data_IF_883816751621
#
_entry.id   IF_883816751621
#
_cell.length_a   1.000
_cell.length_b   1.000
_cell.length_c   1.000
_cell.angle_alpha   90.00
_cell.angle_beta   90.00
_cell.angle_gamma   90.00
#
_symmetry.space_group_name_H-M   'P 1'
#
loop_
_entity.id
_entity.type
_entity.pdbx_description
1 polymer ?
#
# COMPACT_ATOMS: atom_id res chain seq x y z
N UNK A 1 -48.69 -20.37 -58.41
CA UNK A 1 -47.98 -21.89 -57.87
C UNK A 1 -46.55 -21.79 -57.54
N UNK A 2 -45.82 -21.24 -58.10
CA UNK A 2 -44.68 -20.94 -57.41
C UNK A 2 -44.20 -19.96 -56.25
N UNK A 3 -44.88 -18.81 -56.64
CA UNK A 3 -44.79 -18.39 -54.93
C UNK A 3 -45.09 -19.11 -53.81
N UNK A 4 -46.37 -19.80 -53.55
CA UNK A 4 -46.71 -20.58 -52.18
C UNK A 4 -45.71 -21.59 -52.22
N UNK A 5 -44.69 -22.05 -52.95
CA UNK A 5 -43.56 -22.97 -52.89
C UNK A 5 -42.55 -22.21 -52.72
N UNK A 6 -42.17 -21.54 -53.15
CA UNK A 6 -41.08 -20.41 -52.37
C UNK A 6 -41.26 -20.31 -51.05
N UNK A 7 -42.43 -19.64 -50.55
CA UNK A 7 -42.53 -19.19 -48.98
C UNK A 7 -42.48 -20.60 -48.66
N UNK A 8 -43.17 -21.51 -48.94
CA UNK A 8 -42.94 -22.68 -48.07
C UNK A 8 -41.41 -23.22 -47.82
N UNK A 9 -40.79 -23.17 -48.81
CA UNK A 9 -39.84 -23.60 -48.80
C UNK A 9 -39.14 -22.88 -47.78
N UNK A 10 -38.98 -21.41 -47.75
CA UNK A 10 -38.58 -20.12 -46.91
C UNK A 10 -38.60 -20.68 -45.64
N UNK A 11 -39.87 -21.17 -45.90
CA UNK A 11 -40.20 -21.28 -44.19
C UNK A 11 -39.69 -22.56 -43.20
N UNK A 12 -39.70 -23.71 -43.98
CA UNK A 12 -38.68 -24.72 -44.15
C UNK A 12 -37.73 -24.74 -43.85
N UNK A 13 -36.66 -24.20 -44.54
CA UNK A 13 -35.30 -23.24 -44.16
C UNK A 13 -35.49 -22.62 -43.02
N UNK A 14 -36.05 -21.32 -42.85
CA UNK A 14 -36.27 -20.96 -41.11
C UNK A 14 -36.25 -21.71 -39.77
N UNK A 15 -37.03 -22.64 -40.30
CA UNK A 15 -37.59 -23.75 -38.92
C UNK A 15 -36.23 -24.85 -38.97
N UNK A 16 -36.00 -25.10 -40.18
CA UNK A 16 -34.96 -26.16 -40.48
C UNK A 16 -33.73 -25.33 -39.26
N UNK A 17 -33.20 -24.54 -39.78
CA UNK A 17 -31.93 -23.83 -39.31
C UNK A 17 -31.99 -23.09 -37.81
N UNK A 18 -33.47 -22.48 -37.01
CA UNK A 18 -33.74 -22.43 -35.90
C UNK A 18 -33.66 -24.04 -35.16
N UNK A 19 -33.89 -24.69 -36.01
CA UNK A 19 -34.02 -26.33 -35.31
C UNK A 19 -32.39 -27.18 -35.31
N UNK A 20 -31.53 -26.86 -36.03
CA UNK A 20 -30.17 -26.98 -36.32
C UNK A 20 -29.48 -26.52 -35.21
N UNK A 21 -29.90 -24.88 -35.16
CA UNK A 21 -29.28 -24.53 -33.95
C UNK A 21 -29.47 -24.63 -32.63
N UNK A 22 -30.82 -25.07 -32.34
CA UNK A 22 -31.22 -24.87 -31.19
C UNK A 22 -30.58 -26.74 -30.41
N UNK A 23 -30.60 -27.73 -31.47
CA UNK A 23 -29.14 -28.59 -31.35
C UNK A 23 -28.09 -28.64 -31.01
N UNK A 24 -27.46 -27.48 -32.39
CA UNK A 24 -25.84 -27.77 -31.37
C UNK A 24 -25.18 -26.69 -29.96
N UNK A 25 -26.57 -25.44 -29.84
CA UNK A 25 -26.70 -25.12 -28.80
C UNK A 25 -27.63 -24.93 -27.43
N UNK A 26 -27.94 -26.03 -27.00
CA UNK A 26 -28.70 -26.20 -25.71
C UNK A 26 -28.93 -24.97 -24.83
N UNK A 27 -27.57 -24.90 -24.69
CA UNK A 27 -27.75 -23.33 -23.76
C UNK A 27 -27.92 -22.19 -24.20
N UNK A 28 -28.12 -21.78 -25.44
CA UNK A 28 -28.71 -20.89 -26.05
C UNK A 28 -30.14 -20.11 -25.63
N UNK A 29 -30.58 -20.91 -25.43
CA UNK A 29 -31.76 -20.12 -24.11
C UNK A 29 -31.13 -19.67 -23.35
N UNK A 30 -30.20 -19.84 -22.46
CA UNK A 30 -30.19 -19.73 -21.35
C UNK A 30 -28.93 -18.29 -21.29
N UNK A 31 -27.95 -18.62 -22.28
CA UNK A 31 -27.24 -18.22 -22.62
C UNK A 31 -28.22 -16.22 -23.21
N UNK A 32 -28.87 -16.82 -23.82
CA UNK A 32 -30.16 -15.32 -24.40
C UNK A 32 -30.51 -14.58 -23.06
N UNK A 33 -31.22 -15.61 -22.44
CA UNK A 33 -31.62 -15.02 -20.78
C UNK A 33 -30.61 -13.93 -19.78
N UNK A 34 -29.73 -14.73 -20.16
CA UNK A 34 -28.51 -14.45 -19.01
C UNK A 34 -27.55 -13.49 -19.24
N UNK A 35 -27.34 -13.17 -20.73
CA UNK A 35 -26.23 -12.45 -21.64
C UNK A 35 -26.94 -10.87 -21.51
N UNK A 36 -25.66 -9.90 -20.74
CA UNK A 36 -26.28 -8.71 -21.46
C UNK A 36 -26.72 -8.33 -22.77
N UNK A 37 -27.01 -8.74 -23.50
CA UNK A 37 -27.25 -8.67 -24.89
C UNK A 37 -29.15 -8.22 -24.68
N UNK A 38 -29.41 -6.77 -25.09
CA UNK A 38 -30.54 -6.55 -24.71
C UNK A 38 -31.58 -7.57 -25.87
N UNK A 39 -32.63 -7.94 -25.95
CA UNK A 39 -33.51 -8.39 -26.48
C UNK A 39 -33.65 -7.62 -27.91
N UNK A 40 -33.72 -6.43 -27.63
CA UNK A 40 -33.56 -5.21 -28.72
C UNK A 40 -32.68 -5.36 -29.47
N UNK A 41 -31.95 -5.60 -28.46
CA UNK A 41 -30.34 -5.37 -30.41
C UNK A 41 -30.38 -6.56 -31.05
N UNK A 42 -30.92 -7.95 -30.51
CA UNK A 42 -31.00 -9.37 -31.01
C UNK A 42 -31.83 -8.96 -32.28
N UNK A 43 -33.14 -8.91 -32.07
CA UNK A 43 -34.77 -8.06 -32.69
C UNK A 43 -34.31 -7.42 -33.61
N UNK A 44 -32.99 -5.86 -33.34
CA UNK A 44 -32.86 -5.29 -34.34
C UNK A 44 -31.78 -5.49 -34.98
N UNK A 45 -30.85 -6.01 -34.82
CA UNK A 45 -29.61 -6.99 -35.84
C UNK A 45 -30.54 -8.11 -36.74
N UNK A 46 -31.24 -8.60 -36.55
CA UNK A 46 -32.07 -9.58 -37.33
C UNK A 46 -32.94 -9.25 -38.26
N UNK A 47 -33.80 -7.95 -37.72
CA UNK A 47 -34.81 -6.97 -38.77
C UNK A 47 -33.37 -6.21 -39.45
N UNK A 48 -32.36 -5.70 -39.35
CA UNK A 48 -31.38 -4.92 -40.04
C UNK A 48 -30.96 -6.16 -40.65
N UNK A 49 -30.47 -7.25 -40.89
CA UNK A 49 -29.69 -8.01 -41.67
C UNK A 49 -31.38 -8.88 -42.68
N UNK A 50 -32.30 -8.90 -42.10
CA UNK A 50 -33.34 -9.51 -43.17
C UNK A 50 -33.89 -8.28 -43.85
N UNK A 51 -33.60 -7.06 -43.72
CA UNK A 51 -34.00 -5.73 -45.23
C UNK A 51 -32.24 -5.60 -45.65
N UNK A 52 -32.02 -6.17 -45.06
CA UNK A 52 -30.18 -5.92 -46.03
C UNK A 52 -30.70 -6.98 -47.30
N UNK A 53 -30.97 -8.32 -46.63
CA UNK A 53 -30.77 -9.25 -47.39
C UNK A 53 -31.93 -9.08 -48.50
N UNK A 54 -32.72 -8.71 -48.30
CA UNK A 54 -34.63 -8.38 -48.87
C UNK A 54 -34.56 -7.54 -49.95
N UNK A 55 -33.52 -6.48 -49.61
CA UNK A 55 -33.58 -5.19 -49.87
C UNK A 55 -33.68 -5.21 -51.37
N UNK A 56 -32.51 -6.27 -51.89
CA UNK A 56 -32.48 -6.25 -53.80
C UNK A 56 -33.20 -6.71 -54.41
N UNK A 57 -34.12 -7.46 -53.93
CA UNK A 57 -35.49 -8.36 -54.56
C UNK A 57 -36.82 -7.31 -54.36
N UNK A 58 -36.67 -6.84 -53.32
CA UNK A 58 -37.68 -5.71 -53.04
C UNK A 58 -37.59 -4.57 -53.94
N UNK A 59 -36.20 -3.86 -54.22
CA UNK A 59 -36.28 -2.89 -54.85
C UNK A 59 -35.69 -3.28 -56.23
N UNK A 60 -35.71 -4.66 -56.68
CA UNK A 60 -36.02 -4.36 -57.97
C UNK A 60 -37.48 -4.74 -58.40
N UNK A 61 -37.86 -5.14 -57.76
CA UNK A 61 -39.83 -4.98 -57.67
C UNK A 61 -40.10 -3.46 -58.04
N UNK A 62 -39.56 -3.14 -57.11
CA UNK A 62 -40.04 -1.77 -56.76
C UNK A 62 -39.53 -0.82 -58.28
N UNK A 63 -38.41 -0.94 -58.68
CA UNK A 63 -37.87 -0.38 -59.93
C UNK A 63 -38.60 -0.86 -60.89
N UNK A 64 -38.91 -1.98 -61.38
CA UNK A 64 -39.55 -2.54 -62.52
C UNK A 64 -40.94 -2.28 -62.54
N UNK A 65 -41.80 -1.94 -61.63
CA UNK A 65 -43.39 -1.83 -61.28
C UNK A 65 -43.70 -0.33 -60.78
N UNK A 66 -42.75 0.32 -60.68
CA UNK A 66 -43.63 1.54 -60.32
C UNK A 66 -42.14 2.83 -60.98
N UNK A 67 -41.29 2.28 -61.63
CA UNK A 67 -40.58 3.37 -62.56
C UNK A 67 -40.41 3.05 -63.92
N UNK A 68 -40.48 1.52 -64.10
CA UNK A 68 -40.67 0.95 -65.07
C UNK A 68 -39.75 0.80 -66.23
N UNK A 69 -39.06 0.61 -65.41
CA UNK A 69 -37.39 0.21 -65.78
C UNK A 69 -37.22 -0.82 -66.13
N UNK A 70 -37.06 -1.43 -67.70
CA UNK A 70 -36.93 -2.29 -68.71
C UNK A 70 -36.39 -3.33 -67.97
N UNK A 71 -36.18 -4.91 -67.61
CA UNK A 71 -35.04 -5.64 -66.96
C UNK A 71 -33.66 -5.83 -67.47
N UNK A 72 -33.89 -5.12 -68.85
CA UNK A 72 -32.07 -4.92 -69.24
C UNK A 72 -31.26 -3.21 -69.19
N UNK A 73 -32.14 -2.61 -68.37
CA UNK A 73 -31.45 -1.15 -68.20
C UNK A 73 -31.21 -1.09 -67.02
N UNK A 74 -31.66 -1.90 -65.96
CA UNK A 74 -30.90 -1.63 -64.62
C UNK A 74 -29.85 -1.88 -64.24
N UNK A 75 -28.54 -2.28 -65.28
CA UNK A 75 -27.64 -1.74 -64.95
C UNK A 75 -27.08 -0.09 -64.99
N UNK A 76 -27.61 0.49 -65.54
CA UNK A 76 -27.38 1.67 -65.74
C UNK A 76 -28.16 2.87 -65.04
N UNK A 77 -28.61 2.74 -63.94
CA UNK A 77 -29.10 3.11 -62.53
C UNK A 77 -27.80 3.67 -61.59
N UNK A 78 -26.70 4.30 -62.68
CA UNK A 78 -26.07 5.29 -62.04
C UNK A 78 -26.17 5.78 -60.69
N UNK A 79 -27.31 6.75 -61.00
CA UNK A 79 -27.49 7.84 -59.65
C UNK A 79 -27.84 7.19 -58.51
N UNK A 80 -28.54 5.91 -58.66
CA UNK A 80 -28.76 5.57 -57.31
C UNK A 80 -27.76 4.79 -56.46
N UNK A 81 -26.63 3.95 -57.33
CA UNK A 81 -24.99 3.92 -56.68
C UNK A 81 -24.53 5.17 -55.69
N UNK A 82 -25.20 6.33 -56.20
CA UNK A 82 -24.21 7.23 -55.47
C UNK A 82 -25.02 7.85 -54.41
N UNK A 83 -26.46 7.95 -53.96
CA UNK A 83 -27.38 7.26 -53.11
C UNK A 83 -27.17 6.56 -52.23
N UNK A 84 -26.74 5.68 -52.55
CA UNK A 84 -26.07 3.97 -51.62
C UNK A 84 -25.13 4.62 -51.32
N UNK A 85 -24.22 4.88 -52.24
CA UNK A 85 -22.18 5.50 -51.39
C UNK A 85 -22.29 7.07 -50.32
N UNK A 86 -23.18 7.80 -50.38
CA UNK A 86 -23.05 8.95 -49.49
C UNK A 86 -24.13 8.02 -48.43
N UNK A 87 -24.71 7.33 -48.33
CA UNK A 87 -25.62 6.92 -46.59
C UNK A 87 -24.55 5.51 -46.52
N UNK A 88 -24.06 5.37 -47.03
CA UNK A 88 -22.98 4.06 -47.17
C UNK A 88 -22.01 4.95 -46.14
N UNK A 89 -21.43 6.03 -46.77
CA UNK A 89 -20.16 6.83 -46.44
C UNK A 89 -20.73 7.69 -44.97
N UNK A 90 -22.01 8.13 -44.80
CA UNK A 90 -22.84 8.62 -43.75
C UNK A 90 -22.94 7.46 -42.07
N UNK A 91 -23.35 6.37 -42.38
CA UNK A 91 -23.19 5.78 -41.89
C UNK A 91 -21.99 4.90 -41.14
N UNK A 92 -20.90 5.04 -42.29
CA UNK A 92 -19.49 4.63 -41.71
C UNK A 92 -18.60 5.95 -41.03
N UNK A 93 -19.38 7.08 -41.63
CA UNK A 93 -18.70 8.42 -40.74
C UNK A 93 -19.15 8.43 -39.13
N UNK A 94 -20.77 8.08 -38.81
CA UNK A 94 -21.25 7.94 -37.68
C UNK A 94 -20.54 6.47 -36.45
N UNK A 95 -20.29 5.37 -37.35
CA UNK A 95 -19.33 4.54 -36.71
C UNK A 95 -18.24 4.83 -36.35
N UNK A 96 -17.54 5.66 -37.01
CA UNK A 96 -15.96 5.76 -37.10
C UNK A 96 -16.27 6.59 -35.72
N UNK A 97 -17.35 7.51 -35.59
CA UNK A 97 -17.45 8.70 -34.48
C UNK A 97 -17.56 8.23 -33.10
N UNK A 98 -18.71 6.82 -33.45
CA UNK A 98 -18.98 5.98 -31.90
C UNK A 98 -17.31 5.49 -31.65
N UNK A 99 -16.73 4.55 -32.54
CA UNK A 99 -15.45 4.02 -31.88
C UNK A 99 -14.47 5.08 -31.54
N UNK A 100 -14.49 6.17 -31.81
CA UNK A 100 -13.73 7.47 -31.73
C UNK A 100 -14.19 7.57 -30.06
N UNK A 101 -15.31 7.79 -30.17
CA UNK A 101 -15.86 8.44 -28.93
C UNK A 101 -15.86 6.84 -27.90
N UNK A 102 -16.19 6.01 -28.06
CA UNK A 102 -15.44 4.70 -27.41
C UNK A 102 -14.71 5.20 -26.88
N UNK A 103 -13.55 4.92 -27.58
CA UNK A 103 -11.45 4.93 -27.42
C UNK A 103 -11.46 5.75 -26.31
N UNK A 104 -11.90 7.40 -26.43
CA UNK A 104 -11.81 8.60 -25.62
C UNK A 104 -12.23 8.27 -24.36
N UNK A 105 -13.31 7.09 -24.32
CA UNK A 105 -14.03 7.00 -22.85
C UNK A 105 -12.89 5.88 -22.31
N UNK A 106 -12.79 4.78 -23.20
CA UNK A 106 -11.79 3.98 -22.41
C UNK A 106 -10.05 4.51 -22.24
N UNK A 107 -9.97 5.28 -22.93
CA UNK A 107 -8.74 6.00 -21.97
C UNK A 107 -8.80 7.09 -20.74
N UNK A 108 -10.27 7.46 -20.44
CA UNK A 108 -10.29 8.57 -19.50
C UNK A 108 -10.83 6.83 -18.58
N UNK A 109 -11.39 6.19 -18.37
CA UNK A 109 -11.18 5.20 -17.31
C UNK A 109 -10.14 4.19 -17.76
N UNK A 110 -9.40 3.95 -18.34
CA UNK A 110 -8.15 4.00 -17.93
C UNK A 110 -7.28 4.44 -17.05
N UNK A 111 -7.47 5.82 -17.05
CA UNK A 111 -6.72 7.07 -16.02
C UNK A 111 -7.37 6.50 -15.21
N UNK A 112 -8.21 6.89 -14.80
CA UNK A 112 -9.06 6.80 -13.30
C UNK A 112 -8.26 5.82 -12.83
N UNK A 113 -8.64 4.37 -12.95
CA UNK A 113 -8.26 3.10 -12.78
C UNK A 113 -6.72 3.06 -12.32
N UNK A 114 -5.68 3.73 -12.66
CA UNK A 114 -4.20 4.10 -13.16
C UNK A 114 -4.37 4.96 -11.19
N UNK A 115 -5.08 5.78 -11.45
CA UNK A 115 -5.36 6.68 -10.29
C UNK A 115 -5.59 5.92 -9.08
N UNK A 116 -6.74 5.41 -8.88
CA UNK A 116 -7.02 5.00 -7.79
C UNK A 116 -6.63 3.33 -7.66
N UNK A 117 -5.54 2.96 -8.51
CA UNK A 117 -4.81 1.78 -7.97
C UNK A 117 -3.36 2.48 -7.28
N UNK A 118 -2.89 3.51 -7.28
CA UNK A 118 -1.84 4.18 -7.20
C UNK A 118 -1.92 4.69 -6.12
N UNK A 119 -3.41 4.91 -5.47
CA UNK A 119 -4.02 5.45 -3.99
C UNK A 119 -4.09 4.32 -3.05
N UNK A 120 -4.85 3.26 -4.02
CA UNK A 120 -4.71 2.06 -2.71
C UNK A 120 -2.89 1.47 -2.63
N UNK A 121 -2.41 1.76 -3.53
CA UNK A 121 -1.23 0.93 -3.23
C UNK A 121 -0.28 2.04 -2.10
N UNK A 122 -0.72 3.23 -2.06
CA UNK A 122 0.03 4.07 -1.44
C UNK A 122 -0.34 3.60 0.43
N UNK A 123 -2.49 3.39 0.45
CA UNK A 123 -2.74 3.11 1.47
C UNK A 123 -2.35 1.22 1.93
N UNK A 124 -2.20 0.45 1.13
CA UNK A 124 -1.70 -0.70 1.56
C UNK A 124 -0.38 -0.70 1.87
N UNK A 125 0.45 0.08 1.16
CA UNK A 125 2.14 0.57 1.66
C UNK A 125 2.03 1.03 3.57
N UNK A 126 1.12 1.95 3.84
CA UNK A 126 0.31 2.48 5.15
C UNK A 126 0.62 1.49 5.88
N UNK A 127 -0.77 1.02 5.68
CA UNK A 127 -0.91 0.03 6.40
C UNK A 127 -0.24 -1.09 6.37
N UNK A 128 0.72 -2.04 5.89
CA UNK A 128 1.11 -3.09 5.78
C UNK A 128 2.75 -2.31 6.96
N UNK A 129 2.72 -0.88 6.91
CA UNK A 129 3.67 -0.35 7.87
C UNK A 129 3.23 -0.05 9.37
N UNK A 130 2.05 0.30 8.95
CA UNK A 130 1.28 0.52 10.41
C UNK A 130 0.89 -0.70 11.28
N UNK A 131 0.72 -1.88 10.80
CA UNK A 131 0.51 -3.16 11.11
C UNK A 131 1.82 -4.08 11.17
N UNK A 132 3.15 -3.78 10.98
CA UNK A 132 4.69 -3.85 11.30
C UNK A 132 4.81 -3.12 12.44
N UNK A 133 4.38 -1.83 12.35
CA UNK A 133 5.34 -1.29 13.31
C UNK A 133 4.64 -1.80 14.88
N UNK A 134 3.01 -1.86 14.40
CA UNK A 134 2.46 -2.21 15.74
C UNK A 134 2.53 -3.64 16.46
N UNK A 135 3.30 -4.62 15.27
CA UNK A 135 3.87 -5.59 15.87
C UNK A 135 4.56 -5.59 16.59
N UNK A 136 5.62 -4.74 16.11
CA UNK A 136 7.23 -4.72 16.57
C UNK A 136 7.37 -4.25 18.21
N UNK A 137 6.26 -2.94 18.21
CA UNK A 137 5.73 -2.40 19.48
C UNK A 137 4.96 -3.23 20.09
N UNK A 138 4.35 -3.89 20.02
CA UNK A 138 3.68 -5.51 21.07
C UNK A 138 4.71 -6.40 21.33
N UNK A 139 5.55 -6.71 19.98
CA UNK A 139 6.62 -7.75 20.57
C UNK A 139 7.66 -6.98 22.05
N UNK A 140 8.02 -5.56 21.96
CA UNK A 140 8.33 -4.76 22.92
C UNK A 140 8.09 -4.74 24.04
N UNK A 141 6.64 -4.51 24.17
CA UNK A 141 6.11 -4.67 25.65
C UNK A 141 6.08 -6.28 25.74
N UNK A 142 5.95 -7.10 25.52
CA UNK A 142 5.94 -8.78 25.86
C UNK A 142 6.89 -8.93 25.90
N UNK A 143 8.57 -8.64 25.58
CA UNK A 143 9.49 -9.08 25.77
C UNK A 143 9.76 -8.01 27.33
N UNK A 144 9.39 -6.54 27.59
CA UNK A 144 9.45 -6.03 28.70
C UNK A 144 8.75 -6.74 30.09
N UNK A 145 7.82 -7.23 29.46
CA UNK A 145 6.97 -7.89 30.90
C UNK A 145 7.62 -9.36 31.12
N UNK A 146 7.96 -10.28 30.25
CA UNK A 146 8.65 -11.20 29.99
C UNK A 146 10.10 -11.34 30.80
N UNK A 147 10.58 -10.12 30.99
CA UNK A 147 12.22 -9.59 30.99
C UNK A 147 11.89 -9.73 33.11
N UNK A 148 12.45 -10.78 33.35
CA UNK A 148 12.63 -11.27 34.83
C UNK A 148 13.73 -11.61 34.88
N UNK A 149 14.40 -11.54 36.48
CA UNK A 149 15.22 -12.66 36.99
C UNK A 149 14.72 -13.20 38.31
N UNK A 150 14.98 -14.28 38.63
CA UNK A 150 14.09 -15.00 39.55
C UNK A 150 15.74 -15.45 40.07
N UNK A 151 15.97 -15.09 41.32
CA UNK A 151 16.78 -15.52 42.67
C UNK A 151 16.21 -16.81 43.21
N UNK A 152 17.14 -17.34 43.63
CA UNK A 152 16.39 -18.13 45.18
C UNK A 152 15.51 -17.65 46.14
N UNK A 153 16.20 -16.07 46.49
CA UNK A 153 15.49 -15.21 47.76
C UNK A 153 14.45 -14.22 46.81
N UNK A 154 14.88 -13.60 45.58
CA UNK A 154 14.02 -12.19 45.26
C UNK A 154 13.79 -12.75 43.46
N UNK A 155 12.88 -12.11 42.98
CA UNK A 155 12.30 -11.74 41.75
C UNK A 155 12.40 -10.50 41.65
N UNK A 156 13.07 -9.95 40.51
CA UNK A 156 13.29 -8.66 39.96
C UNK A 156 12.47 -8.50 38.62
N UNK A 157 11.12 -7.96 38.69
CA UNK A 157 10.87 -7.39 37.66
C UNK A 157 11.96 -6.31 36.64
N UNK A 158 11.02 -5.84 35.45
CA UNK A 158 11.78 -4.96 34.42
C UNK A 158 12.02 -4.22 35.05
N UNK A 159 10.14 -3.28 35.66
CA UNK A 159 10.30 -2.22 36.17
C UNK A 159 11.57 -1.95 37.22
N UNK A 160 11.77 -2.84 38.25
CA UNK A 160 13.14 -3.13 39.01
C UNK A 160 14.29 -2.95 38.81
N UNK A 161 14.61 -3.43 37.69
CA UNK A 161 15.91 -3.94 37.40
C UNK A 161 16.32 -2.37 36.30
N UNK A 162 15.35 -1.83 35.37
CA UNK A 162 15.62 -0.11 34.72
C UNK A 162 16.04 0.22 35.77
N UNK A 163 14.72 0.69 36.76
CA UNK A 163 15.09 1.54 37.75
C UNK A 163 16.54 1.76 38.34
N UNK A 164 16.74 0.44 38.71
CA UNK A 164 18.20 0.00 39.37
C UNK A 164 19.24 0.36 38.83
N UNK A 165 19.26 0.36 37.39
CA UNK A 165 20.49 0.54 36.65
C UNK A 165 19.96 2.26 36.51
N UNK A 166 18.84 3.22 35.90
CA UNK A 166 18.86 4.02 35.81
C UNK A 166 19.56 4.86 37.27
N UNK A 167 19.14 4.56 38.48
CA UNK A 167 20.00 5.15 39.62
C UNK A 167 21.22 4.41 39.91
N UNK A 168 21.87 4.16 39.35
CA UNK A 168 23.22 3.80 39.59
C UNK A 168 24.25 5.18 38.23
N UNK A 169 23.08 4.82 37.59
CA UNK A 169 24.13 5.89 35.85
C UNK A 169 23.50 7.09 36.69
N UNK A 170 22.66 7.32 37.34
CA UNK A 170 22.87 8.95 37.98
C UNK A 170 23.62 9.35 39.00
N UNK A 171 23.75 8.05 39.61
CA UNK A 171 25.00 8.47 40.85
C UNK A 171 26.24 8.73 40.19
N UNK A 172 26.61 7.56 39.59
CA UNK A 172 27.65 7.73 38.64
C UNK A 172 28.12 8.77 38.25
N UNK A 173 27.26 9.22 37.45
CA UNK A 173 27.61 10.78 36.78
C UNK A 173 28.02 11.72 38.15
N UNK A 174 26.71 11.43 39.00
CA UNK A 174 26.96 12.76 39.82
C UNK A 174 27.94 12.47 40.55
N UNK A 175 28.95 11.59 41.23
CA UNK A 175 29.63 11.26 41.83
C UNK A 175 31.18 10.91 41.52
N UNK A 176 31.19 10.14 40.80
CA UNK A 176 32.35 9.52 40.07
C UNK A 176 32.76 9.79 38.77
N UNK A 177 32.23 9.89 37.75
CA UNK A 177 32.23 10.60 36.45
C UNK A 177 32.10 12.20 35.93
N UNK A 178 32.07 12.98 37.21
CA UNK A 178 32.05 14.27 37.19
C UNK A 178 33.11 14.80 36.64
N UNK A 179 34.80 14.10 36.33
CA UNK A 179 35.62 14.36 35.41
C UNK A 179 35.73 13.78 34.13
N UNK A 180 35.27 14.20 33.25
CA UNK A 180 35.43 13.89 31.64
C UNK A 180 36.63 13.01 31.53
N UNK A 181 37.65 13.81 31.86
CA UNK A 181 39.05 13.08 31.14
C UNK A 181 39.14 11.48 31.56
N UNK A 182 38.53 11.14 32.49
CA UNK A 182 38.29 9.31 32.96
C UNK A 182 37.55 8.78 32.22
N UNK A 183 36.84 9.22 31.69
CA UNK A 183 35.35 8.83 30.96
C UNK A 183 35.78 8.38 29.59
N UNK A 184 35.87 6.84 29.57
CA UNK A 184 36.18 6.16 28.08
C UNK A 184 34.96 4.81 28.19
N UNK A 185 34.96 4.64 26.86
CA UNK A 185 34.00 3.13 26.22
C UNK A 185 33.98 2.17 27.23
N UNK A 186 35.42 1.89 27.74
CA UNK A 186 35.93 1.04 28.12
C UNK A 186 35.43 0.64 29.76
N UNK A 187 35.31 1.60 30.44
CA UNK A 187 35.19 1.98 31.72
C UNK A 187 33.52 1.94 31.86
N UNK A 188 32.72 2.87 30.93
CA UNK A 188 31.81 2.75 31.02
C UNK A 188 30.82 1.24 30.66
N UNK A 189 31.39 0.45 29.82
CA UNK A 189 30.92 -0.71 29.92
C UNK A 189 31.27 -1.44 30.61
N UNK A 190 32.48 -1.70 31.59
CA UNK A 190 32.74 -2.51 32.76
C UNK A 190 31.78 -1.80 33.73
N UNK A 191 31.40 -1.14 34.80
CA UNK A 191 30.84 -0.33 35.28
C UNK A 191 29.42 -1.14 35.04
N UNK A 192 29.33 -0.87 33.70
CA UNK A 192 28.13 -1.56 33.43
C UNK A 192 27.50 -2.99 33.67
N UNK A 193 28.77 -3.78 33.12
CA UNK A 193 28.63 -4.91 33.43
C UNK A 193 29.03 -5.19 34.78
N UNK A 194 29.50 -5.09 35.27
CA UNK A 194 29.83 -5.04 37.04
C UNK A 194 28.26 -5.03 37.57
N UNK A 195 28.07 -4.01 37.47
CA UNK A 195 26.65 -3.77 37.99
C UNK A 195 25.77 -4.45 37.64
N UNK A 196 25.48 -4.87 36.87
CA UNK A 196 24.52 -6.42 36.15
C UNK A 196 24.57 -7.31 36.91
N UNK A 197 26.06 -7.71 37.11
CA UNK A 197 26.32 -8.77 37.73
C UNK A 197 26.17 -8.96 38.74
N UNK A 198 26.11 -7.78 39.30
CA UNK A 198 26.15 -7.26 41.37
C UNK A 198 24.25 -8.08 41.39
N UNK A 199 23.70 -7.12 40.72
CA UNK A 199 22.17 -7.03 40.63
C UNK A 199 21.99 -8.58 40.46
N UNK A 200 22.29 -9.29 39.61
CA UNK A 200 21.72 -10.60 38.96
C UNK A 200 22.31 -11.46 39.33
N UNK A 201 23.26 -11.46 40.47
CA UNK A 201 24.04 -12.67 41.21
C UNK A 201 24.40 -13.61 40.05
N UNK A 202 25.20 -12.82 39.16
CA UNK A 202 26.24 -13.37 37.78
C UNK A 202 25.32 -14.15 37.13
N UNK A 203 23.85 -13.90 36.81
CA UNK A 203 23.27 -14.44 35.75
C UNK A 203 23.18 -13.52 34.71
N UNK A 204 23.43 -14.30 33.11
CA UNK A 204 23.82 -13.22 32.22
C UNK A 204 23.05 -12.01 31.60
N UNK A 205 22.86 -11.21 32.59
CA UNK A 205 21.26 -9.99 31.71
C UNK A 205 21.74 -9.19 30.55
N UNK A 206 23.00 -8.51 30.40
CA UNK A 206 23.40 -7.91 29.52
C UNK A 206 23.87 -8.23 27.98
N UNK A 207 22.92 -9.39 27.83
CA UNK A 207 22.47 -10.44 26.26
C UNK A 207 20.93 -9.81 26.28
N UNK A 208 20.51 -10.34 27.18
CA UNK A 208 18.57 -10.05 27.42
C UNK A 208 18.42 -8.50 27.57
N UNK A 209 19.00 -7.69 28.15
CA UNK A 209 19.22 -6.10 27.94
C UNK A 209 19.59 -6.00 26.38
N UNK A 210 20.58 -6.30 26.04
CA UNK A 210 20.74 -6.00 24.74
C UNK A 210 19.69 -6.60 23.42
N UNK A 211 18.72 -7.94 23.15
CA UNK A 211 18.11 -8.73 23.14
C UNK A 211 17.05 -7.23 22.95
N UNK A 212 16.74 -6.85 24.01
CA UNK A 212 15.17 -5.93 24.58
C UNK A 212 15.56 -4.80 23.42
N UNK A 213 16.84 -4.21 23.60
CA UNK A 213 17.20 -2.42 23.15
C UNK A 213 17.29 -2.56 21.64
N UNK A 214 17.60 -4.03 20.81
CA UNK A 214 17.81 -4.15 19.36
C UNK A 214 16.12 -3.79 18.93
N UNK A 215 15.08 -3.82 19.77
CA UNK A 215 13.74 -3.93 19.25
C UNK A 215 13.65 -2.82 18.87
N UNK A 216 14.26 -1.35 19.54
CA UNK A 216 14.04 -0.11 19.36
C UNK A 216 15.05 0.57 18.01
N UNK A 217 15.71 -0.84 18.05
CA UNK A 217 17.09 -0.10 17.06
C UNK A 217 15.68 -0.59 15.13
N UNK A 218 14.99 -1.43 15.33
CA UNK A 218 14.38 -2.13 14.42
C UNK A 218 12.77 -1.08 14.47
N UNK A 219 12.50 -0.72 15.46
CA UNK A 219 11.46 0.23 15.02
C UNK A 219 11.80 1.75 14.81
N UNK A 220 13.21 2.23 15.31
CA UNK A 220 14.04 3.49 14.61
C UNK A 220 14.14 3.45 12.78
N UNK A 221 14.72 2.19 12.59
CA UNK A 221 15.23 1.63 11.34
C UNK A 221 13.59 1.57 10.69
N UNK A 222 12.63 0.73 10.81
CA UNK A 222 11.69 0.92 10.30
C UNK A 222 11.03 2.25 9.95
N UNK A 223 10.89 2.93 10.57
CA UNK A 223 10.40 4.29 10.67
C UNK A 223 11.35 5.60 9.47
N UNK A 224 12.43 5.58 9.87
CA UNK A 224 13.69 6.12 9.20
C UNK A 224 13.69 5.54 7.45
N UNK A 225 13.53 4.36 7.32
CA UNK A 225 13.69 3.73 5.61
C UNK A 225 12.39 3.61 5.08
N UNK A 226 11.09 4.52 5.69
CA UNK A 226 9.74 4.39 5.41
C UNK A 226 9.60 4.98 4.18
N UNK A 227 8.56 5.02 3.11
CA UNK A 227 8.53 6.10 1.94
C UNK A 227 7.50 7.42 3.34
N UNK A 228 7.19 7.56 4.37
CA UNK A 228 6.28 8.71 4.79
C UNK A 228 6.80 9.80 4.93
N UNK A 229 6.08 10.80 5.25
CA UNK A 229 6.24 12.13 5.27
C UNK A 229 7.17 12.08 6.33
N UNK A 230 7.92 13.56 6.20
CA UNK A 230 8.72 14.03 7.59
C UNK A 230 7.66 13.72 8.77
N UNK A 231 6.56 14.43 8.39
CA UNK A 231 5.91 14.90 9.47
C UNK A 231 5.36 13.51 9.85
N UNK A 232 4.58 12.09 9.69
CA UNK A 232 4.31 10.90 10.15
C UNK A 232 5.48 10.15 10.78
N UNK A 233 6.69 10.22 9.76
CA UNK A 233 8.30 9.69 10.73
C UNK A 233 8.03 10.53 12.20
N UNK A 234 7.53 11.53 12.12
CA UNK A 234 8.26 12.24 13.99
C UNK A 234 7.24 11.91 14.44
N UNK A 235 5.55 11.55 13.96
CA UNK A 235 4.96 11.00 14.96
C UNK A 235 5.24 9.36 15.06
N UNK A 236 5.31 8.74 14.38
CA UNK A 236 5.59 7.54 14.85
C UNK A 236 7.27 7.69 15.90
N UNK A 237 7.80 8.20 15.55
CA UNK A 237 9.12 8.47 16.73
C UNK A 237 8.88 8.88 17.92
N UNK A 238 7.60 9.76 18.01
CA UNK A 238 6.88 10.34 19.19
C UNK A 238 6.20 9.23 20.30
N UNK A 239 5.42 8.06 19.39
CA UNK A 239 4.98 6.89 19.58
C UNK A 239 6.06 6.00 20.30
N UNK A 240 7.19 6.05 19.51
CA UNK A 240 8.27 5.15 19.93
C UNK A 240 8.75 5.61 21.27
N UNK A 241 8.87 6.78 21.56
CA UNK A 241 9.81 7.91 22.69
C UNK A 241 8.81 7.42 23.83
N UNK A 242 7.25 8.15 23.65
CA UNK A 242 6.18 7.86 24.76
C UNK A 242 5.82 6.14 25.25
N UNK A 243 6.71 5.32 24.15
CA UNK A 243 6.93 3.89 24.67
C UNK A 243 6.93 3.32 25.62
N UNK A 244 8.77 4.45 25.77
CA UNK A 244 9.60 4.07 26.65
C UNK A 244 9.26 4.37 27.97
N UNK A 245 9.45 4.01 29.13
CA UNK A 245 9.71 4.50 30.24
C UNK A 245 10.70 5.52 30.49
N UNK A 246 11.10 6.30 31.48
CA UNK A 246 12.19 7.19 31.69
C UNK A 246 13.52 6.26 32.38
N UNK A 247 13.28 5.01 32.96
CA UNK A 247 14.53 4.45 33.10
C UNK A 247 15.01 3.44 32.05
N UNK A 248 14.29 3.06 31.20
CA UNK A 248 14.51 2.31 29.75
C UNK A 248 15.42 3.72 28.87
N UNK A 249 14.89 4.60 28.95
CA UNK A 249 15.57 5.66 27.96
C UNK A 249 16.82 5.73 28.86
N UNK A 250 16.90 6.01 30.08
CA UNK A 250 18.58 6.14 30.63
C UNK A 250 19.31 5.09 30.58
N UNK A 251 18.62 3.68 30.57
CA UNK A 251 19.37 2.71 30.72
C UNK A 251 19.97 2.55 29.15
N UNK A 252 19.00 2.84 28.09
CA UNK A 252 19.70 2.72 26.55
C UNK A 252 20.25 3.93 26.58
N UNK A 253 20.49 5.09 26.92
CA UNK A 253 21.36 5.96 27.29
C UNK A 253 22.70 5.63 27.89
N UNK A 254 22.80 4.96 28.59
CA UNK A 254 24.08 3.92 29.27
C UNK A 254 25.01 3.22 27.97
N UNK A 255 23.84 2.44 27.93
CA UNK A 255 24.11 1.46 26.89
C UNK A 255 24.90 1.69 25.26
N UNK A 256 24.11 2.60 25.21
CA UNK A 256 24.82 3.85 23.25
C UNK A 256 26.04 4.43 23.58
N UNK A 257 26.30 4.50 25.15
CA UNK A 257 27.44 5.29 25.09
C UNK A 257 28.49 4.33 24.80
N UNK A 258 28.69 3.04 24.65
CA UNK A 258 30.12 2.52 24.03
C UNK A 258 29.43 1.69 23.09
N UNK A 259 27.95 1.05 23.08
CA UNK A 259 27.97 0.14 21.88
C UNK A 259 27.71 1.00 20.67
N UNK A 260 28.67 1.14 19.30
CA UNK A 260 28.18 1.96 18.43
C UNK A 260 27.18 1.53 17.59
N UNK A 261 26.84 0.25 17.58
CA UNK A 261 25.51 -0.28 17.10
C UNK A 261 24.41 0.75 17.51
N UNK A 262 24.22 0.83 18.25
CA UNK A 262 22.99 1.48 19.04
C UNK A 262 22.99 2.92 18.52
N UNK A 263 24.53 3.62 18.37
CA UNK A 263 24.87 5.17 18.66
C UNK A 263 23.95 5.58 16.60
N UNK A 264 24.21 4.47 15.69
CA UNK A 264 23.87 3.94 14.23
C UNK A 264 22.51 4.38 14.30
N UNK A 265 21.68 3.46 14.95
CA UNK A 265 20.44 3.87 15.04
C UNK A 265 19.29 4.63 15.54
N UNK A 266 20.02 4.74 16.79
CA UNK A 266 19.47 6.57 17.40
C UNK A 266 19.87 7.65 16.93
N UNK A 267 21.01 7.44 16.05
CA UNK A 267 21.28 9.60 15.77
C UNK A 267 20.00 9.83 14.52
N UNK A 268 19.67 10.73 14.97
CA UNK A 268 18.41 11.60 14.11
C UNK A 268 17.19 11.41 14.88
N UNK A 269 17.00 10.17 15.66
CA UNK A 269 16.11 9.58 16.23
C UNK A 269 15.04 10.62 17.66
N UNK A 270 15.96 11.89 18.20
CA UNK A 270 15.47 11.90 19.08
C UNK A 270 15.34 11.63 20.19
N UNK A 271 15.24 10.09 20.33
CA UNK A 271 14.64 8.95 21.05
C UNK A 271 14.52 9.76 23.10
N UNK A 272 15.74 10.18 23.22
CA UNK A 272 15.78 10.97 24.59
C UNK A 272 15.21 12.02 24.54
N UNK A 273 13.86 12.04 25.50
CA UNK A 273 13.50 12.87 25.55
C UNK A 273 12.18 13.20 26.98
N UNK A 274 12.69 11.97 27.52
CA UNK A 274 11.82 12.07 29.34
C UNK A 274 12.62 12.29 30.05
N UNK A 275 14.12 12.48 29.92
CA UNK A 275 14.65 13.04 31.22
C UNK A 275 16.04 14.18 30.82
N UNK A 276 16.05 14.95 31.75
CA UNK A 276 17.13 15.71 32.22
C UNK A 276 17.82 15.81 33.20
N UNK A 277 18.75 15.92 33.75
CA UNK A 277 19.42 16.53 35.25
C UNK A 277 20.78 17.20 34.44
N UNK A 278 21.39 18.74 34.70
CA UNK A 278 22.13 18.79 34.11
C UNK A 278 23.36 18.16 34.70
N UNK A 279 23.52 17.53 35.75
CA UNK A 279 25.20 16.72 35.89
C UNK A 279 25.27 15.62 34.76
N UNK A 280 24.01 15.61 33.82
CA UNK A 280 24.15 13.98 32.93
C UNK A 280 24.50 14.98 31.45
N UNK A 281 24.41 16.30 31.40
CA UNK A 281 25.05 16.89 30.71
C UNK A 281 26.77 16.87 30.07
N UNK A 282 27.63 16.89 30.86
CA UNK A 282 29.42 16.50 30.68
C UNK A 282 29.53 14.89 30.11
N UNK A 283 28.42 13.86 30.37
CA UNK A 283 28.46 12.38 29.73
C UNK A 283 27.90 12.70 28.40
N UNK A 284 26.97 13.45 28.32
CA UNK A 284 26.00 13.24 27.29
C UNK A 284 26.70 13.91 25.99
N UNK A 285 27.33 14.94 26.27
CA UNK A 285 28.03 15.82 25.26
C UNK A 285 29.30 15.01 24.93
N UNK A 286 30.44 14.32 25.81
CA UNK A 286 30.89 13.08 25.33
C UNK A 286 30.88 12.41 24.48
N UNK A 287 30.05 11.81 24.50
CA UNK A 287 29.06 10.28 24.04
C UNK A 287 28.70 10.58 22.68
N UNK A 288 27.74 11.81 22.45
CA UNK A 288 26.44 12.18 21.68
C UNK A 288 26.71 12.96 21.48
N UNK A 289 25.90 13.04 20.19
CA UNK A 289 25.54 14.42 19.40
C UNK A 289 24.18 14.87 20.53
N UNK A 290 24.21 16.19 19.77
CA UNK A 290 22.22 16.72 20.02
C UNK A 290 21.49 15.98 19.08
N UNK A 291 21.51 15.15 18.34
CA UNK A 291 20.52 14.59 17.03
C UNK A 291 19.48 13.45 17.75
N UNK A 292 20.60 13.13 18.81
CA UNK A 292 20.62 12.19 20.07
C UNK A 292 18.48 12.52 20.70
N UNK A 293 18.60 13.58 20.80
CA UNK A 293 17.81 14.07 21.88
C UNK A 293 16.75 15.14 21.44
N UNK A 294 15.54 15.10 21.94
CA UNK A 294 14.28 15.83 21.76
C UNK A 294 14.18 16.88 23.04
N UNK A 295 14.64 16.74 24.38
CA UNK A 295 13.98 16.78 25.42
C UNK A 295 14.34 18.44 25.32
N UNK A 296 13.63 20.00 25.58
CA UNK A 296 13.99 20.79 25.16
C UNK A 296 14.95 21.53 25.93
N UNK A 297 15.29 20.82 27.47
CA UNK A 297 16.09 21.52 28.33
C UNK A 297 17.41 21.28 28.16
N UNK A 298 17.78 20.15 27.26
CA UNK A 298 18.64 19.28 27.22
C UNK A 298 19.23 19.83 25.65
N UNK A 299 18.58 20.16 24.85
CA UNK A 299 18.71 20.96 23.28
C UNK A 299 19.63 22.64 23.75
N UNK A 300 18.26 23.19 24.81
CA UNK A 300 19.28 24.16 25.69
C UNK A 300 20.46 24.44 25.88
N UNK A 301 20.47 23.60 27.20
CA UNK A 301 22.08 23.62 27.78
C UNK A 301 22.80 22.53 26.71
N UNK A 302 22.70 22.52 25.39
CA UNK A 302 23.74 21.51 24.90
C UNK A 302 24.91 22.25 24.30
N UNK A 303 24.63 24.05 23.86
CA UNK A 303 25.44 24.80 23.45
C UNK A 303 25.98 26.05 24.51
N UNK A 304 25.34 25.58 26.02
CA UNK A 304 26.15 26.43 27.10
C UNK A 304 27.17 25.52 27.60
N UNK A 305 28.07 26.33 27.89
CA UNK A 305 29.91 25.67 28.19
C UNK A 305 30.00 24.98 29.74
N UNK A 306 30.63 24.21 29.83
CA UNK A 306 30.37 23.41 31.27
C UNK A 306 30.77 24.31 32.40
N UNK A 307 30.06 24.95 32.76
CA UNK A 307 30.44 25.71 33.88
C UNK A 307 30.90 24.79 35.11
#
# INVERSE_FOLDING_TARGET
MQIIIQISAWVVLAVGFFAVGHKFFPNFKKWLTTGKVSYVWLIAITLGLFVLLTYPYFFNWWAINFWGVTEGELGDLGPIGDIYGSLNSLISSIALCAVAYSTILQIKELRLSRMTYKDQLSETKFATFSNLFYSLLNHKQTKYNNFRIVNETDEFDSVRIFNAISKRLLRLVKNEWNDIEILNNDLVRKELHFFLLRLTKKVATSEELNSYFLIYGDLLNLVKRSDLSLEDQNFFKEIIRNSMTVSEQVTLFWMAAYKEKYKNFLKDSGVFDQFFHRDMMPFAKFFYDETYFSHPKVLKNWNEDPT
#
